data_IF_280727451554
#
_entry.id   IF_280727451554
#
_cell.length_a   1.000
_cell.length_b   1.000
_cell.length_c   1.000
_cell.angle_alpha   90.00
_cell.angle_beta   90.00
_cell.angle_gamma   90.00
#
_symmetry.space_group_name_H-M   'P 1'
#
loop_
_entity.id
_entity.type
_entity.pdbx_description
1 polymer ?
#
# COMPACT_ATOMS: atom_id res chain seq x y z
N UNK A 1 -24.91 -32.23 -28.69
CA UNK A 1 -23.71 -31.21 -29.49
C UNK A 1 -23.05 -30.82 -27.48
N UNK A 2 -22.03 -31.06 -27.73
CA UNK A 2 -21.02 -30.85 -26.33
C UNK A 2 -21.02 -29.06 -26.79
N UNK A 3 -21.24 -28.21 -25.87
CA UNK A 3 -21.36 -27.15 -26.41
C UNK A 3 -19.46 -26.48 -26.05
N UNK A 4 -18.74 -26.29 -27.02
CA UNK A 4 -17.58 -25.28 -26.36
C UNK A 4 -17.82 -24.25 -25.82
N UNK A 5 -17.17 -23.44 -24.51
CA UNK A 5 -17.37 -22.51 -23.64
C UNK A 5 -15.83 -21.88 -24.05
N UNK A 6 -15.80 -20.88 -23.95
CA UNK A 6 -14.68 -19.71 -23.75
C UNK A 6 -14.59 -19.68 -22.38
N UNK A 7 -13.54 -19.30 -21.42
CA UNK A 7 -13.06 -19.15 -20.47
C UNK A 7 -12.15 -17.73 -20.74
N UNK A 8 -12.81 -16.75 -19.78
CA UNK A 8 -12.12 -15.03 -20.46
C UNK A 8 -12.12 -14.49 -18.74
N UNK A 9 -10.79 -14.74 -18.12
CA UNK A 9 -10.21 -14.63 -16.96
C UNK A 9 -10.06 -13.67 -16.75
N UNK A 10 -8.26 -13.03 -17.92
CA UNK A 10 -7.87 -12.07 -17.34
C UNK A 10 -8.13 -10.56 -17.51
N UNK A 11 -7.91 -10.41 -16.01
CA UNK A 11 -8.22 -8.49 -16.12
C UNK A 11 -9.40 -8.13 -16.06
N UNK A 12 -10.68 -8.92 -15.66
CA UNK A 12 -11.92 -9.11 -15.75
C UNK A 12 -12.45 -8.26 -14.74
N UNK A 13 -13.49 -7.21 -15.12
CA UNK A 13 -14.48 -6.69 -14.43
C UNK A 13 -15.97 -6.52 -14.65
N UNK A 14 -16.75 -6.02 -14.11
CA UNK A 14 -18.10 -5.64 -13.93
C UNK A 14 -18.24 -4.98 -15.48
N UNK A 15 -17.32 -3.87 -15.42
CA UNK A 15 -17.77 -3.22 -16.63
C UNK A 15 -17.30 -3.79 -18.03
N UNK A 16 -16.22 -4.79 -18.26
CA UNK A 16 -15.66 -5.65 -18.95
C UNK A 16 -17.02 -6.64 -18.89
N UNK A 17 -17.11 -7.67 -17.97
CA UNK A 17 -17.83 -8.65 -18.38
C UNK A 17 -19.28 -7.89 -19.37
N UNK A 18 -19.96 -6.62 -18.67
CA UNK A 18 -20.92 -6.22 -19.62
C UNK A 18 -20.72 -5.92 -21.00
N UNK A 19 -19.99 -5.21 -21.36
CA UNK A 19 -19.15 -4.47 -23.02
C UNK A 19 -18.93 -6.29 -23.66
N UNK A 20 -18.32 -7.12 -22.84
CA UNK A 20 -18.28 -8.36 -23.59
C UNK A 20 -20.20 -8.95 -24.00
N UNK A 21 -20.54 -9.31 -23.17
CA UNK A 21 -22.01 -9.38 -23.40
C UNK A 21 -22.53 -8.69 -24.48
N UNK A 22 -22.84 -7.10 -24.48
CA UNK A 22 -23.02 -6.53 -25.28
C UNK A 22 -23.06 -6.83 -26.45
N UNK A 23 -21.51 -6.70 -26.96
CA UNK A 23 -20.92 -7.58 -28.09
C UNK A 23 -21.61 -8.72 -28.52
N UNK A 24 -21.52 -10.21 -27.89
CA UNK A 24 -21.77 -10.86 -27.65
C UNK A 24 -23.49 -11.05 -28.54
N UNK A 25 -24.01 -10.32 -27.80
CA UNK A 25 -25.57 -10.30 -28.34
C UNK A 25 -25.99 -9.60 -29.33
N UNK A 26 -24.98 -8.48 -29.57
CA UNK A 26 -24.94 -7.72 -31.36
C UNK A 26 -24.70 -8.70 -32.00
N UNK A 27 -23.67 -9.69 -32.03
CA UNK A 27 -23.42 -10.62 -33.17
C UNK A 27 -24.28 -11.52 -32.94
N UNK A 28 -25.65 -11.92 -31.95
CA UNK A 28 -26.45 -13.09 -32.04
C UNK A 28 -26.08 -14.00 -31.43
N UNK A 29 -24.82 -13.89 -30.52
CA UNK A 29 -24.47 -15.10 -29.48
C UNK A 29 -25.39 -14.96 -28.06
N UNK A 30 -25.28 -16.19 -27.50
CA UNK A 30 -25.96 -15.67 -25.87
C UNK A 30 -24.87 -16.08 -25.28
N UNK A 31 -24.39 -14.88 -24.34
CA UNK A 31 -23.56 -15.29 -23.66
C UNK A 31 -23.66 -16.25 -22.78
N UNK A 32 -24.45 -16.48 -22.18
CA UNK A 32 -24.64 -17.66 -21.12
C UNK A 32 -23.78 -19.05 -21.95
N UNK A 33 -24.22 -19.67 -23.22
CA UNK A 33 -23.54 -20.39 -24.14
C UNK A 33 -22.38 -20.36 -24.32
N UNK A 34 -21.89 -19.15 -24.66
CA UNK A 34 -20.71 -18.96 -25.32
C UNK A 34 -19.43 -18.61 -23.87
N UNK A 35 -19.61 -18.02 -23.08
CA UNK A 35 -18.32 -17.76 -22.45
C UNK A 35 -18.93 -17.95 -20.91
N UNK A 36 -17.77 -18.23 -20.24
CA UNK A 36 -17.64 -18.38 -18.16
C UNK A 36 -16.60 -17.10 -17.98
N UNK A 37 -16.89 -16.79 -17.06
CA UNK A 37 -16.27 -15.31 -16.64
C UNK A 37 -15.04 -15.59 -15.65
N UNK A 38 -13.74 -15.88 -15.35
CA UNK A 38 -13.32 -15.85 -14.47
C UNK A 38 -12.72 -14.35 -13.66
N UNK A 39 -13.09 -14.00 -12.56
CA UNK A 39 -12.94 -12.79 -11.61
C UNK A 39 -11.95 -13.30 -10.39
N UNK A 40 -11.00 -12.50 -10.61
CA UNK A 40 -9.97 -12.87 -9.58
C UNK A 40 -10.18 -11.76 -8.64
N UNK A 41 -9.01 -10.76 -8.16
CA UNK A 41 -8.24 -9.77 -7.37
C UNK A 41 -9.58 -8.98 -7.60
N UNK A 42 -9.64 -8.27 -8.97
CA UNK A 42 -11.46 -7.33 -9.10
C UNK A 42 -12.62 -7.63 -8.10
N UNK A 43 -12.84 -8.83 -8.41
CA UNK A 43 -13.78 -9.42 -7.14
C UNK A 43 -14.11 -8.84 -5.78
N UNK A 44 -12.81 -8.85 -5.43
CA UNK A 44 -12.36 -8.29 -3.81
C UNK A 44 -11.85 -6.78 -3.48
N UNK A 45 -10.79 -6.54 -4.85
CA UNK A 45 -9.97 -5.07 -5.24
C UNK A 45 -10.77 -4.49 -6.05
N UNK A 46 -11.55 -3.78 -5.94
CA UNK A 46 -12.32 -2.67 -6.48
C UNK A 46 -11.33 -1.61 -6.13
N UNK A 47 -10.48 -1.27 -5.05
CA UNK A 47 -10.00 -0.42 -4.71
C UNK A 47 -8.38 -0.55 -4.96
N UNK A 48 -7.48 -0.01 -6.10
CA UNK A 48 -6.38 0.25 -6.48
C UNK A 48 -5.35 0.27 -5.68
N UNK A 49 -3.99 -0.22 -5.43
CA UNK A 49 -3.20 0.33 -4.55
C UNK A 49 -2.45 2.21 -4.64
N UNK A 50 -2.99 2.66 -5.70
CA UNK A 50 -3.46 3.91 -6.16
C UNK A 50 -4.24 4.87 -5.73
N UNK A 51 -5.61 4.29 -5.56
CA UNK A 51 -6.79 4.86 -4.71
C UNK A 51 -6.72 4.68 -3.81
N UNK A 52 -5.57 4.14 -3.05
CA UNK A 52 -5.19 3.89 -1.26
C UNK A 52 -4.37 4.59 -0.94
N UNK A 53 -3.49 5.24 -2.15
CA UNK A 53 -1.65 5.83 -1.74
C UNK A 53 -0.80 4.78 -1.52
N UNK A 54 -1.69 3.76 -0.67
CA UNK A 54 -0.63 2.83 -0.83
C UNK A 54 0.64 2.44 -1.11
N UNK A 55 2.07 2.26 -0.53
CA UNK A 55 3.28 1.71 -1.19
C UNK A 55 4.30 1.14 -0.23
N UNK A 56 4.48 0.15 -0.69
CA UNK A 56 5.63 -0.80 0.04
C UNK A 56 6.99 -0.27 -0.76
N UNK A 57 8.00 -0.52 0.63
CA UNK A 57 9.29 -0.13 0.05
C UNK A 57 10.31 -0.75 0.90
N UNK A 58 11.25 -0.95 0.18
CA UNK A 58 12.64 -1.64 1.20
C UNK A 58 12.97 -0.50 1.85
N UNK A 59 13.32 -0.51 3.15
CA UNK A 59 13.85 0.67 3.56
C UNK A 59 15.08 0.16 4.89
N UNK A 60 15.36 -0.97 4.66
CA UNK A 60 16.34 -1.75 5.91
C UNK A 60 16.69 -3.12 4.94
N UNK A 61 18.02 -3.50 5.23
CA UNK A 61 18.52 -4.60 4.96
C UNK A 61 19.53 -5.29 6.46
N UNK A 62 19.14 -6.87 6.22
CA UNK A 62 20.35 -7.34 6.85
C UNK A 62 19.92 -7.18 8.72
N UNK A 63 20.66 -7.90 9.05
CA UNK A 63 20.57 -7.85 10.19
C UNK A 63 20.69 -7.03 11.28
N UNK A 64 22.15 -6.04 10.76
CA UNK A 64 21.99 -4.75 11.47
C UNK A 64 21.37 -3.50 11.00
N UNK A 65 20.45 -3.58 10.14
CA UNK A 65 19.48 -3.12 9.85
C UNK A 65 19.94 -1.80 8.98
N UNK A 66 20.94 -2.07 7.96
CA UNK A 66 21.73 -1.21 7.20
C UNK A 66 20.59 -0.45 6.14
N UNK A 67 20.72 0.87 6.41
CA UNK A 67 19.32 1.97 5.74
C UNK A 67 19.92 1.93 4.23
N UNK A 68 18.46 1.63 3.45
CA UNK A 68 18.44 1.74 1.95
C UNK A 68 17.20 2.28 1.63
N UNK A 69 17.44 3.08 0.50
CA UNK A 69 16.09 3.54 0.30
C UNK A 69 15.84 3.37 -1.46
N UNK A 70 15.22 3.54 -1.90
CA UNK A 70 14.30 3.54 -3.26
C UNK A 70 14.51 5.44 -3.52
N UNK A 71 15.63 5.39 -4.63
CA UNK A 71 16.14 7.16 -5.59
C UNK A 71 14.95 7.06 -6.89
N UNK A 72 14.11 7.96 -6.84
CA UNK A 72 13.54 7.97 -8.07
C UNK A 72 13.65 9.46 -8.15
N UNK A 73 13.72 10.76 -9.37
CA UNK A 73 13.05 11.68 -9.32
C UNK A 73 11.90 12.29 -8.55
N UNK A 74 11.77 13.18 -7.77
CA UNK A 74 10.26 13.25 -6.69
C UNK A 74 9.42 12.10 -6.43
N UNK A 75 10.40 10.72 -5.75
CA UNK A 75 9.95 9.50 -5.17
C UNK A 75 10.76 8.80 -4.34
N UNK A 76 11.73 9.60 -3.45
CA UNK A 76 12.00 8.95 -2.67
C UNK A 76 11.53 8.43 -1.58
N UNK A 77 11.96 7.42 -0.96
CA UNK A 77 11.91 6.58 0.16
C UNK A 77 12.55 6.84 1.13
N UNK A 78 11.09 6.86 2.69
CA UNK A 78 12.23 6.89 3.58
C UNK A 78 13.14 5.62 4.06
N UNK A 79 14.64 6.58 4.41
CA UNK A 79 15.35 5.20 4.65
C UNK A 79 14.83 4.29 6.14
N UNK A 80 15.43 3.38 6.34
CA UNK A 80 15.70 2.90 7.74
C UNK A 80 14.40 2.69 8.29
N UNK A 81 14.45 1.96 9.70
CA UNK A 81 13.41 0.96 10.23
C UNK A 81 13.17 2.51 11.41
N UNK A 82 11.87 2.95 10.84
CA UNK A 82 11.19 4.22 11.72
C UNK A 82 10.38 3.73 12.60
N UNK A 83 9.83 4.94 13.36
CA UNK A 83 8.60 5.05 14.40
C UNK A 83 7.96 5.79 13.79
N UNK A 84 6.66 6.64 14.87
CA UNK A 84 5.91 7.58 14.33
C UNK A 84 5.76 7.87 16.26
N UNK A 85 6.07 8.77 16.00
CA UNK A 85 5.86 9.68 17.81
C UNK A 85 5.40 10.77 17.28
N UNK A 86 4.40 11.24 18.25
CA UNK A 86 3.44 12.25 18.56
C UNK A 86 3.91 13.04 19.67
N UNK A 87 4.08 14.22 19.23
CA UNK A 87 4.22 15.99 19.91
C UNK A 87 3.10 16.70 20.16
N UNK A 88 2.50 16.88 21.12
CA UNK A 88 1.45 18.11 21.13
C UNK A 88 0.78 18.01 19.99
N UNK A 89 0.21 16.93 19.48
CA UNK A 89 -0.39 16.71 18.67
C UNK A 89 -0.09 16.14 17.06
N UNK A 90 1.06 16.43 17.15
CA UNK A 90 1.44 16.55 15.55
C UNK A 90 2.60 15.09 15.75
N UNK A 91 2.59 14.70 14.64
CA UNK A 91 3.41 13.42 14.25
C UNK A 91 4.56 13.95 13.66
N UNK A 92 5.47 12.84 14.00
CA UNK A 92 6.86 12.94 13.25
C UNK A 92 7.38 11.49 12.91
N UNK A 93 7.83 11.40 11.89
CA UNK A 93 8.36 10.22 11.99
C UNK A 93 10.53 9.93 12.59
N UNK A 94 10.31 9.04 13.25
CA UNK A 94 11.92 9.20 13.91
C UNK A 94 12.15 7.70 13.98
N UNK A 95 13.66 7.50 13.70
CA UNK A 95 14.65 6.43 14.01
C UNK A 95 13.78 5.88 15.51
N UNK A 96 13.52 4.38 15.49
CA UNK A 96 13.62 3.74 16.76
C UNK A 96 14.29 3.64 17.91
N UNK A 97 15.41 4.14 18.27
CA UNK A 97 16.19 4.73 18.75
C UNK A 97 16.61 6.37 19.26
N UNK A 98 16.01 6.71 18.56
CA UNK A 98 15.36 8.39 18.54
C UNK A 98 14.10 8.08 19.84
N UNK A 99 13.93 9.80 20.51
CA UNK A 99 13.18 9.65 21.71
C UNK A 99 11.34 9.83 21.16
N UNK A 100 11.17 9.50 22.00
CA UNK A 100 9.17 9.10 22.36
C UNK A 100 8.66 7.69 22.06
N UNK A 101 7.86 7.73 22.27
CA UNK A 101 7.18 6.56 22.37
C UNK A 101 6.61 5.63 20.85
N UNK A 102 6.76 4.96 20.27
CA UNK A 102 5.77 4.83 19.06
C UNK A 102 4.21 4.76 19.03
N UNK A 103 3.69 4.95 17.95
CA UNK A 103 2.31 5.28 17.69
C UNK A 103 2.16 3.62 16.96
N UNK A 104 3.22 3.16 16.23
CA UNK A 104 2.76 1.94 15.78
C UNK A 104 2.55 0.96 16.34
N UNK A 105 1.97 -0.24 16.35
CA UNK A 105 1.47 -1.24 16.87
C UNK A 105 2.01 -2.68 16.41
N UNK A 106 2.67 -3.14 16.75
CA UNK A 106 3.46 -4.65 16.19
C UNK A 106 2.30 -5.55 16.09
N UNK A 107 1.91 -5.83 15.06
CA UNK A 107 0.54 -6.73 14.52
C UNK A 107 1.12 -8.38 14.72
N UNK A 108 2.65 -8.35 13.28
CA UNK A 108 2.89 -9.94 13.03
C UNK A 108 4.30 -9.67 13.28
N UNK A 109 5.32 -10.67 13.96
CA UNK A 109 6.57 -10.51 13.93
C UNK A 109 7.33 -11.66 12.75
N UNK A 110 6.66 -12.00 12.39
CA UNK A 110 7.11 -13.49 10.90
C UNK A 110 6.92 -14.44 11.69
N UNK A 111 7.05 -14.62 13.29
CA UNK A 111 7.90 -15.77 14.15
C UNK A 111 6.30 -16.34 15.00
N UNK A 112 6.06 -15.47 15.77
CA UNK A 112 4.71 -15.36 16.98
C UNK A 112 3.42 -15.10 16.47
N UNK A 113 3.18 -14.76 15.27
CA UNK A 113 2.01 -14.94 14.96
C UNK A 113 0.96 -13.42 15.39
N UNK A 114 0.23 -12.93 15.27
CA UNK A 114 -0.55 -11.86 15.83
C UNK A 114 -0.51 -11.39 16.89
N UNK A 115 0.33 -10.79 17.33
CA UNK A 115 0.52 -9.79 18.83
C UNK A 115 -0.60 -8.83 19.19
N UNK A 116 -1.54 -8.22 18.59
CA UNK A 116 -2.84 -7.77 18.79
C UNK A 116 -3.86 -7.41 17.98
N UNK A 117 -4.97 -7.60 18.01
CA UNK A 117 -5.99 -7.04 17.10
C UNK A 117 -6.41 -5.83 17.66
N UNK A 118 -6.36 -4.44 16.65
CA UNK A 118 -6.84 -3.70 16.68
C UNK A 118 -8.18 -3.60 16.03
N UNK A 119 -9.15 -2.51 16.95
CA UNK A 119 -10.55 -2.63 16.56
C UNK A 119 -10.34 -1.60 15.55
N UNK A 120 -11.01 -2.38 14.08
CA UNK A 120 -10.88 -1.53 12.87
C UNK A 120 -11.98 0.45 13.13
N UNK A 121 -13.26 -0.22 14.02
CA UNK A 121 -13.71 0.98 13.85
C UNK A 121 -13.05 2.47 14.79
N UNK A 122 -12.36 2.04 15.55
CA UNK A 122 -11.41 2.87 16.41
C UNK A 122 -9.91 3.36 15.45
N UNK A 123 -9.36 2.44 14.81
CA UNK A 123 -8.38 3.02 13.63
C UNK A 123 -9.32 3.96 12.76
N UNK A 124 -10.38 3.43 12.10
CA UNK A 124 -11.08 4.42 11.26
C UNK A 124 -11.48 5.82 11.85
N UNK A 125 -11.95 6.02 12.67
CA UNK A 125 -12.13 7.19 14.18
C UNK A 125 -10.75 8.16 13.67
N UNK A 126 -9.50 7.39 14.48
CA UNK A 126 -8.18 8.08 14.31
C UNK A 126 -7.51 8.53 12.96
N UNK A 127 -7.95 7.89 11.91
CA UNK A 127 -7.46 8.61 10.38
C UNK A 127 -8.67 9.44 10.14
N UNK A 128 -9.86 9.05 10.13
CA UNK A 128 -11.24 10.59 10.34
C UNK A 128 -10.15 11.73 10.54
N UNK A 129 -9.98 11.35 12.06
CA UNK A 129 -9.92 12.54 12.60
C UNK A 129 -8.10 13.05 12.50
N UNK A 130 -7.19 12.50 11.95
CA UNK A 130 -5.86 13.09 11.86
C UNK A 130 -6.12 13.62 10.50
N UNK A 131 -6.64 13.21 9.65
CA UNK A 131 -6.57 13.38 7.74
C UNK A 131 -6.86 15.07 7.62
N UNK A 132 -7.48 15.47 8.18
CA UNK A 132 -7.37 16.73 7.74
C UNK A 132 -6.47 17.74 8.83
N UNK A 133 -5.78 17.32 9.84
CA UNK A 133 -4.68 18.31 10.74
C UNK A 133 -3.72 17.98 10.53
N UNK A 134 -3.35 16.54 9.76
CA UNK A 134 -1.54 16.34 9.65
C UNK A 134 -0.84 17.18 8.43
N UNK A 135 0.58 17.46 8.94
CA UNK A 135 1.08 18.50 7.95
C UNK A 135 1.60 17.67 6.78
N UNK A 136 2.14 18.35 5.78
CA UNK A 136 2.99 17.29 4.57
C UNK A 136 3.74 16.78 4.85
N UNK A 137 4.20 15.53 4.48
CA UNK A 137 5.15 14.55 4.90
C UNK A 137 6.34 15.22 5.18
N UNK A 138 6.80 15.84 4.45
CA UNK A 138 8.34 16.44 3.98
C UNK A 138 8.35 17.03 6.01
N UNK A 139 7.31 17.13 6.41
CA UNK A 139 7.65 18.20 7.46
C UNK A 139 7.69 17.54 8.90
N UNK A 140 7.04 16.25 8.43
CA UNK A 140 6.95 15.02 9.50
C UNK A 140 8.15 14.51 9.42
N UNK A 141 9.46 14.55 8.80
CA UNK A 141 10.71 13.50 9.35
C UNK A 141 11.57 14.42 10.36
N UNK A 142 12.39 13.73 10.83
CA UNK A 142 12.93 13.69 11.85
C UNK A 142 14.53 14.48 11.45
N UNK A 143 14.77 15.07 11.81
CA UNK A 143 16.53 15.49 11.45
C UNK A 143 17.63 14.71 10.98
N UNK A 144 17.75 13.25 12.28
CA UNK A 144 18.02 12.31 12.09
C UNK A 144 17.76 11.63 10.64
N UNK A 145 16.51 11.63 10.42
CA UNK A 145 16.15 10.97 9.12
C UNK A 145 16.15 11.24 8.14
N UNK A 146 15.91 12.72 7.66
CA UNK A 146 16.74 13.96 6.90
C UNK A 146 17.93 13.47 6.42
N UNK A 147 18.98 13.90 7.59
CA UNK A 147 20.68 13.46 7.30
C UNK A 147 20.40 11.83 6.60
N UNK A 148 20.36 11.05 7.11
CA UNK A 148 19.80 9.77 6.34
C UNK A 148 20.08 9.61 5.35
N UNK A 149 18.97 10.18 4.78
CA UNK A 149 18.34 10.57 3.39
C UNK A 149 19.36 11.14 2.23
N UNK A 150 19.77 12.13 2.73
CA UNK A 150 20.58 13.19 2.10
C UNK A 150 22.09 12.45 1.82
N UNK A 151 22.76 11.60 3.08
CA UNK A 151 23.97 10.63 2.93
C UNK A 151 23.64 9.58 2.06
N UNK A 152 22.56 9.04 1.89
CA UNK A 152 22.65 7.95 0.77
C UNK A 152 22.08 8.75 -0.77
N UNK A 153 21.67 9.84 -1.02
CA UNK A 153 21.39 10.82 -1.89
C UNK A 153 23.11 11.01 -2.29
N UNK A 154 23.70 11.11 -1.68
CA UNK A 154 25.34 12.26 -1.76
C UNK A 154 26.38 10.98 -2.71
N UNK A 155 26.26 9.68 -1.56
CA UNK A 155 26.60 8.67 -2.37
C UNK A 155 26.31 7.98 -3.48
N UNK A 156 25.42 7.83 -4.20
CA UNK A 156 24.39 7.69 -5.02
C UNK A 156 24.28 8.46 -6.42
N UNK A 157 24.61 9.89 -6.04
CA UNK A 157 24.38 10.77 -7.21
C UNK A 157 25.90 10.44 -8.18
N UNK A 158 25.40 9.81 -8.94
CA UNK A 158 26.68 9.86 -9.89
C UNK A 158 26.21 11.09 -10.93
#
# INVERSE_FOLDING_TARGET
MKTLRVIQADGMSFKKIREINEKLLAAGFSPTDCVVYGMGGHLADMISRSNTSAAMKLAAVGNNGRHVMKMAPGKNSIPGITKIVREQGTPSVRYLDEAGSDELVLWYDGTHGLHQQSDFGHVQKKVLGDFFATPKPSELLSDAVKASADELISIYKL
#
